data_IF_938236200608
#
_entry.id   IF_938236200608
#
_cell.length_a   1.000
_cell.length_b   1.000
_cell.length_c   1.000
_cell.angle_alpha   90.00
_cell.angle_beta   90.00
_cell.angle_gamma   90.00
#
_symmetry.space_group_name_H-M   'P 1'
#
loop_
_entity.id
_entity.type
_entity.pdbx_description
1 polymer ?
#
# COMPACT_ATOMS: atom_id res chain seq x y z
N UNK A 1 51.15 31.65 14.81
CA UNK A 1 49.94 31.26 14.87
C UNK A 1 49.47 30.94 14.00
N UNK A 2 49.33 29.60 14.19
CA UNK A 2 48.58 27.89 12.95
C UNK A 2 47.25 28.66 12.51
N UNK A 3 46.99 28.54 11.40
CA UNK A 3 45.96 28.94 10.76
C UNK A 3 45.75 27.34 10.20
N UNK A 4 44.42 26.33 10.85
CA UNK A 4 44.55 25.18 10.76
C UNK A 4 43.33 25.44 10.50
N UNK A 5 42.55 24.74 9.21
CA UNK A 5 41.69 24.39 8.48
C UNK A 5 39.90 24.29 9.56
N UNK A 6 39.92 25.13 8.85
CA UNK A 6 37.74 25.24 9.36
C UNK A 6 37.31 24.26 7.63
N UNK A 7 36.90 22.82 7.85
CA UNK A 7 35.76 22.38 7.12
C UNK A 7 35.40 21.49 7.74
N UNK A 8 34.21 21.52 8.09
CA UNK A 8 33.75 20.88 8.77
C UNK A 8 32.05 21.72 8.59
N UNK A 9 30.47 20.82 7.79
CA UNK A 9 29.29 21.35 8.00
C UNK A 9 29.42 21.64 6.19
N UNK A 10 28.25 20.93 5.42
CA UNK A 10 26.57 20.31 5.75
C UNK A 10 26.49 19.36 4.16
N UNK A 11 26.51 18.11 5.31
CA UNK A 11 26.29 17.45 4.31
C UNK A 11 24.26 17.44 4.39
N UNK A 12 24.20 17.85 4.04
CA UNK A 12 22.39 18.49 4.09
C UNK A 12 21.68 17.71 3.02
N UNK A 13 21.46 16.28 3.25
CA UNK A 13 20.97 14.99 2.06
C UNK A 13 19.88 15.34 2.51
N UNK A 14 19.61 15.52 0.50
CA UNK A 14 18.15 16.39 0.22
C UNK A 14 17.49 15.01 0.20
N UNK A 15 16.56 14.19 1.06
CA UNK A 15 15.65 13.41 1.25
C UNK A 15 14.68 14.28 0.42
N UNK A 16 14.53 13.80 -0.95
CA UNK A 16 13.38 14.00 -1.73
C UNK A 16 12.11 13.16 -1.10
N UNK A 17 10.98 13.58 -1.49
CA UNK A 17 9.96 12.91 -1.07
C UNK A 17 9.87 11.51 -1.26
N UNK A 18 10.04 10.19 -0.89
CA UNK A 18 9.71 9.06 -0.84
C UNK A 18 8.46 8.80 -1.29
N UNK A 19 8.55 8.32 -3.08
CA UNK A 19 7.71 8.00 -3.16
C UNK A 19 7.19 6.46 -2.90
N UNK A 20 6.25 5.71 -2.28
CA UNK A 20 5.87 4.92 -1.33
C UNK A 20 5.35 4.05 -2.89
N UNK A 21 6.51 3.80 -3.68
CA UNK A 21 6.57 2.76 -4.56
C UNK A 21 5.71 1.58 -4.19
N UNK A 22 5.12 0.49 -4.80
CA UNK A 22 5.10 -0.91 -4.43
C UNK A 22 5.85 -1.69 -3.91
N UNK A 23 5.64 -2.00 -3.00
CA UNK A 23 6.46 -2.93 -2.12
C UNK A 23 5.93 -4.39 -2.13
N UNK A 24 7.16 -4.90 -2.69
CA UNK A 24 7.67 -6.57 -3.13
C UNK A 24 7.77 -7.15 -1.88
N UNK A 25 7.65 -8.49 -1.76
CA UNK A 25 8.13 -9.50 -1.07
C UNK A 25 7.66 -11.42 -1.61
N UNK A 26 8.56 -11.72 -1.83
CA UNK A 26 8.84 -13.12 -2.26
C UNK A 26 8.71 -13.93 -1.32
N UNK A 27 7.88 -15.19 -1.32
CA UNK A 27 7.52 -16.23 -0.25
C UNK A 27 7.89 -17.82 -0.73
N UNK A 28 7.99 -18.53 -0.31
CA UNK A 28 8.16 -20.36 -0.54
C UNK A 28 7.01 -21.14 -0.37
N UNK A 29 5.95 -20.77 -1.03
CA UNK A 29 4.40 -21.46 -1.58
C UNK A 29 4.16 -21.39 -2.58
N UNK A 30 2.66 -21.83 -2.95
CA UNK A 30 2.25 -21.99 -4.16
C UNK A 30 1.66 -20.87 -4.72
N UNK A 31 1.45 -19.93 -5.80
CA UNK A 31 0.70 -19.10 -5.90
C UNK A 31 -1.05 -19.45 -5.84
N UNK A 32 -1.36 -20.49 -5.30
CA UNK A 32 -2.71 -20.77 -5.17
C UNK A 32 -2.77 -21.07 -3.34
N UNK A 33 -1.54 -21.21 -2.71
CA UNK A 33 -1.45 -21.09 -0.91
C UNK A 33 -1.77 -19.46 -0.63
N UNK A 34 -0.39 -18.97 -1.96
CA UNK A 34 -0.39 -17.39 -1.18
C UNK A 34 -1.76 -16.47 -1.61
N UNK A 35 -2.60 -16.73 -2.37
CA UNK A 35 -3.46 -16.22 -3.24
C UNK A 35 -4.83 -16.33 -1.50
N UNK A 36 -5.11 -17.49 -1.34
CA UNK A 36 -6.27 -17.81 -0.47
C UNK A 36 -5.52 -17.03 0.72
N UNK A 37 -4.37 -17.17 0.98
CA UNK A 37 -3.61 -16.81 2.05
C UNK A 37 -3.89 -15.10 2.33
N UNK A 38 -3.49 -14.33 1.38
CA UNK A 38 -3.65 -12.91 0.83
C UNK A 38 -5.28 -12.05 1.28
N UNK A 39 -6.08 -13.55 0.97
CA UNK A 39 -7.70 -12.62 0.82
C UNK A 39 -8.13 -13.06 2.39
N UNK A 40 -7.25 -13.91 3.08
CA UNK A 40 -7.88 -14.13 4.41
C UNK A 40 -7.34 -12.99 5.55
N UNK A 41 -5.98 -12.87 5.15
CA UNK A 41 -5.57 -11.80 5.59
C UNK A 41 -5.63 -10.63 5.69
N UNK A 42 -6.10 -10.19 4.45
CA UNK A 42 -6.83 -8.95 4.10
C UNK A 42 -7.71 -8.97 4.76
N UNK A 43 -8.98 -9.86 4.58
CA UNK A 43 -10.28 -9.63 5.42
C UNK A 43 -9.93 -9.85 7.02
N UNK A 44 -9.23 -10.52 7.42
CA UNK A 44 -8.91 -10.10 8.83
C UNK A 44 -8.66 -8.90 9.34
N UNK A 45 -7.81 -7.97 8.56
CA UNK A 45 -7.40 -6.70 8.86
C UNK A 45 -8.01 -6.25 8.22
N UNK A 46 -9.66 -5.92 7.77
CA UNK A 46 -10.49 -5.03 7.50
C UNK A 46 -10.95 -4.67 6.06
N UNK A 47 -9.41 -5.18 5.32
CA UNK A 47 -9.85 -4.68 3.79
C UNK A 47 -10.76 -5.83 3.03
N UNK A 48 -11.80 -5.26 2.64
CA UNK A 48 -12.80 -5.79 1.82
C UNK A 48 -12.33 -5.82 0.09
N UNK A 49 -12.87 -6.70 -0.32
CA UNK A 49 -12.29 -6.82 -1.84
C UNK A 49 -13.21 -6.37 -2.91
N UNK A 50 -12.86 -5.19 -3.46
CA UNK A 50 -13.87 -4.37 -4.40
C UNK A 50 -13.47 -5.81 -5.76
N UNK A 51 -12.33 -5.60 -6.26
CA UNK A 51 -12.01 -6.99 -7.43
C UNK A 51 -10.95 -7.89 -7.31
N UNK A 52 -10.98 -8.66 -8.02
CA UNK A 52 -10.03 -9.88 -8.22
C UNK A 52 -10.01 -10.72 -9.22
N UNK A 53 -8.75 -10.79 -10.52
CA UNK A 53 -8.43 -11.69 -10.83
C UNK A 53 -7.60 -12.40 -10.62
N UNK A 54 -8.25 -13.89 -10.21
CA UNK A 54 -6.56 -14.73 -9.75
C UNK A 54 -6.04 -15.47 -11.45
N UNK A 55 -6.53 -15.50 -12.62
CA UNK A 55 -5.59 -15.87 -13.62
C UNK A 55 -4.90 -14.77 -14.11
N UNK A 56 -4.75 -13.93 -13.95
CA UNK A 56 -3.93 -12.42 -13.61
C UNK A 56 -3.09 -12.23 -12.59
N UNK A 57 -3.52 -12.63 -11.65
CA UNK A 57 -2.71 -12.20 -10.38
C UNK A 57 -2.47 -11.20 -9.61
N UNK A 58 -4.07 -10.33 -9.82
CA UNK A 58 -4.43 -9.26 -8.60
C UNK A 58 -5.60 -9.28 -8.07
N UNK A 59 -5.91 -8.40 -6.94
CA UNK A 59 -6.94 -7.83 -6.40
C UNK A 59 -6.92 -6.46 -6.33
N UNK A 60 -7.85 -5.43 -6.40
CA UNK A 60 -7.84 -4.69 -5.48
C UNK A 60 -8.71 -4.61 -4.05
N UNK A 61 -8.83 -3.31 -2.95
CA UNK A 61 -9.80 -3.58 -2.15
C UNK A 61 -10.51 -2.28 -2.19
N UNK A 62 -11.40 -2.31 -1.74
CA UNK A 62 -12.38 -1.53 -1.33
C UNK A 62 -11.64 -0.15 -0.78
N UNK A 63 -11.78 0.97 -0.50
CA UNK A 63 -11.10 2.19 0.08
C UNK A 63 -11.44 2.08 1.43
N UNK A 64 -10.61 2.39 2.46
CA UNK A 64 -10.94 2.82 3.71
C UNK A 64 -10.67 4.23 3.86
N UNK A 65 -11.30 4.82 5.15
CA UNK A 65 -11.24 6.27 5.09
C UNK A 65 -9.92 6.14 6.04
N UNK A 66 -9.05 6.81 6.27
CA UNK A 66 -7.95 7.44 7.21
C UNK A 66 -8.43 8.53 7.84
N UNK A 67 -8.96 9.79 6.97
CA UNK A 67 -9.31 10.65 8.05
C UNK A 67 -10.09 11.50 7.01
N UNK A 68 -11.30 12.53 8.22
CA UNK A 68 -12.05 13.22 7.40
C UNK A 68 -13.89 12.67 8.22
N UNK A 69 -14.44 13.47 7.63
CA UNK A 69 -16.13 13.49 8.03
C UNK A 69 -16.94 13.37 6.90
N UNK A 70 -18.16 13.01 7.43
CA UNK A 70 -19.10 12.12 6.54
C UNK A 70 -20.51 12.85 7.28
N UNK A 71 -21.13 13.76 6.68
CA UNK A 71 -22.12 14.73 6.79
C UNK A 71 -23.36 13.64 5.88
N UNK A 72 -23.30 12.49 5.97
CA UNK A 72 -24.54 12.08 5.11
C UNK A 72 -24.56 11.99 3.54
N UNK A 73 -24.98 12.87 2.84
CA UNK A 73 -25.13 13.25 1.52
C UNK A 73 -23.69 14.03 1.25
N UNK A 74 -23.20 14.52 1.73
CA UNK A 74 -21.41 15.06 1.91
C UNK A 74 -20.60 14.28 2.73
N UNK A 75 -19.60 13.89 1.84
CA UNK A 75 -18.58 13.64 2.51
C UNK A 75 -16.95 14.48 2.06
N UNK A 76 -15.82 14.49 3.09
CA UNK A 76 -15.45 14.74 2.68
C UNK A 76 -13.70 14.40 3.57
N UNK A 77 -13.00 13.79 3.14
CA UNK A 77 -11.29 12.86 3.72
C UNK A 77 -10.31 12.16 2.79
N UNK A 78 -9.66 11.84 3.40
CA UNK A 78 -8.48 11.00 2.94
C UNK A 78 -8.70 9.56 3.06
N UNK A 79 -9.04 9.15 1.71
CA UNK A 79 -8.58 7.50 1.85
C UNK A 79 -7.65 7.22 1.13
N UNK A 80 -7.87 5.55 1.55
CA UNK A 80 -7.18 4.97 1.00
C UNK A 80 -7.05 3.10 0.11
N UNK A 81 -6.70 2.76 -0.79
CA UNK A 81 -7.03 1.33 -1.59
C UNK A 81 -5.91 0.45 -1.83
N UNK A 82 -5.53 -0.33 -1.36
CA UNK A 82 -4.83 -1.36 -1.47
C UNK A 82 -4.75 -2.12 -3.20
N UNK A 83 -3.83 -2.45 -3.85
CA UNK A 83 -3.19 -2.91 -5.20
C UNK A 83 -2.81 -4.37 -4.75
N UNK A 84 -2.97 -5.15 -4.90
CA UNK A 84 -1.94 -6.56 -4.24
C UNK A 84 -2.03 -7.42 -5.56
N UNK A 85 -0.65 -7.64 -5.99
CA UNK A 85 -0.69 -8.78 -7.28
C UNK A 85 0.44 -9.74 -6.64
N UNK A 86 0.25 -10.80 -7.22
CA UNK A 86 0.38 -12.37 -6.37
C UNK A 86 1.11 -12.92 -7.88
N UNK A 87 2.26 -13.29 -8.22
CA UNK A 87 2.63 -13.70 -9.32
C UNK A 87 3.95 -15.01 -8.78
N UNK A 88 3.22 -16.16 -9.09
CA UNK A 88 4.26 -17.49 -9.66
C UNK A 88 5.82 -16.64 -10.28
N UNK A 89 6.69 -16.87 -9.22
CA UNK A 89 7.68 -17.19 -10.11
C UNK A 89 8.43 -18.44 -10.33
N UNK A 90 7.68 -19.93 -9.80
CA UNK A 90 8.28 -21.24 -10.05
C UNK A 90 6.93 -22.17 -9.41
N UNK A 91 6.90 -23.21 -9.12
CA UNK A 91 5.94 -24.00 -8.53
C UNK A 91 5.95 -23.94 -7.23
N UNK A 92 6.77 -23.13 -6.59
CA UNK A 92 6.85 -23.26 -4.43
C UNK A 92 7.44 -21.88 -4.29
N UNK A 93 6.94 -21.18 -5.31
CA UNK A 93 7.62 -19.24 -4.99
C UNK A 93 7.01 -18.12 -5.96
N UNK A 94 6.10 -17.82 -4.92
CA UNK A 94 5.41 -16.31 -5.59
C UNK A 94 5.73 -15.42 -4.73
N UNK A 95 5.74 -14.16 -5.66
CA UNK A 95 6.17 -12.77 -5.65
C UNK A 95 4.58 -12.06 -4.79
N UNK A 96 4.53 -11.48 -4.19
CA UNK A 96 3.23 -10.88 -3.48
C UNK A 96 3.65 -9.22 -4.26
N UNK A 97 3.13 -8.36 -4.12
CA UNK A 97 3.65 -6.79 -4.27
C UNK A 97 2.20 -6.15 -3.72
N UNK A 98 2.36 -5.15 -2.89
CA UNK A 98 1.12 -4.24 -2.14
C UNK A 98 1.18 -3.15 -2.79
N UNK A 99 0.76 -2.61 -3.19
CA UNK A 99 0.78 -1.13 -3.68
C UNK A 99 -0.74 -0.19 -2.85
N UNK A 100 -0.19 1.12 -2.56
CA UNK A 100 -1.47 1.81 -2.15
C UNK A 100 -1.67 2.82 -2.95
N UNK A 101 -2.93 2.88 -3.41
CA UNK A 101 -3.30 4.62 -3.42
C UNK A 101 -4.10 5.39 -2.14
N UNK A 102 -3.44 6.57 -2.39
CA UNK A 102 -3.96 7.33 -1.13
C UNK A 102 -4.78 8.57 -2.08
N UNK A 103 -5.74 9.12 -1.77
CA UNK A 103 -6.41 10.06 -2.39
C UNK A 103 -7.09 10.85 -1.59
N UNK A 104 -7.67 12.14 -1.91
CA UNK A 104 -8.75 13.02 -1.11
C UNK A 104 -10.26 12.37 -2.00
N UNK A 105 -11.44 12.33 -1.54
CA UNK A 105 -12.27 11.99 -1.78
C UNK A 105 -13.33 13.14 -1.53
N UNK A 106 -14.05 13.69 -2.18
CA UNK A 106 -15.08 14.46 -1.98
C UNK A 106 -16.13 13.94 -2.40
N UNK A 107 -17.23 13.48 -1.61
CA UNK A 107 -19.02 13.33 -2.57
C UNK A 107 -19.57 14.12 -2.14
N UNK A 108 -20.39 14.46 -2.89
CA UNK A 108 -21.66 15.21 -3.20
C UNK A 108 -23.14 14.67 -3.94
N UNK A 109 -23.59 14.03 -2.86
CA UNK A 109 -24.58 13.20 -3.04
C UNK A 109 -24.34 11.88 -4.02
N UNK A 110 -24.33 11.28 -5.00
CA UNK A 110 -23.89 10.23 -5.52
C UNK A 110 -22.47 10.40 -6.31
N UNK A 111 -21.95 11.77 -6.40
CA UNK A 111 -20.78 11.86 -7.17
C UNK A 111 -19.70 11.99 -6.11
N UNK A 112 -18.44 11.02 -6.49
CA UNK A 112 -17.20 11.14 -5.95
C UNK A 112 -16.25 11.55 -6.87
N UNK A 113 -15.14 12.40 -6.31
CA UNK A 113 -14.57 12.94 -6.97
C UNK A 113 -13.28 12.86 -6.43
N UNK A 114 -12.09 12.32 -6.85
CA UNK A 114 -10.69 11.85 -6.25
C UNK A 114 -10.13 12.33 -6.86
N UNK A 115 -8.77 13.16 -5.84
CA UNK A 115 -7.79 13.71 -5.91
C UNK A 115 -6.88 12.88 -5.73
N UNK A 116 -5.90 12.28 -6.20
CA UNK A 116 -4.51 11.33 -5.82
C UNK A 116 -3.62 12.33 -4.95
N UNK A 117 -3.07 11.56 -3.80
CA UNK A 117 -2.31 12.17 -3.21
C UNK A 117 -1.32 10.97 -3.04
N UNK A 118 0.08 11.71 -2.72
CA UNK A 118 1.57 11.16 -2.56
C UNK A 118 1.37 10.57 -1.54
N UNK A 119 1.35 8.88 -1.18
CA UNK A 119 1.52 8.41 0.33
C UNK A 119 3.17 8.96 0.51
N UNK A 120 3.82 9.82 1.83
CA UNK A 120 4.62 9.75 2.60
C UNK A 120 5.15 8.37 3.26
N UNK A 121 4.56 7.34 3.46
CA UNK A 121 5.13 6.59 4.16
C UNK A 121 4.58 4.93 3.47
N UNK A 122 5.22 3.75 4.03
CA UNK A 122 4.68 2.53 3.35
C UNK A 122 4.63 1.35 4.62
N UNK A 123 3.72 2.03 5.83
CA UNK A 123 3.76 1.07 7.01
C UNK A 123 2.45 0.13 6.62
N UNK A 124 1.37 0.23 6.04
CA UNK A 124 0.34 -0.01 5.56
C UNK A 124 0.81 -1.51 4.79
N UNK A 125 1.48 -1.33 3.86
CA UNK A 125 2.18 -2.21 2.81
C UNK A 125 3.22 -3.41 3.91
N UNK A 126 3.68 -3.03 4.28
CA UNK A 126 4.63 -3.38 5.74
C UNK A 126 3.90 -4.04 6.48
N UNK A 127 2.75 -3.38 6.75
CA UNK A 127 1.95 -4.64 7.73
C UNK A 127 1.63 -5.71 7.04
N UNK A 128 0.55 -5.34 6.43
CA UNK A 128 -0.22 -6.74 5.11
C UNK A 128 0.69 -7.39 4.73
N UNK A 129 2.09 -7.57 4.34
CA UNK A 129 3.03 -8.39 3.97
C UNK A 129 3.96 -8.67 5.31
N UNK A 130 3.96 -8.13 6.54
CA UNK A 130 4.15 -9.06 7.50
C UNK A 130 3.15 -10.10 8.08
N UNK A 131 1.76 -9.82 8.20
CA UNK A 131 0.66 -10.12 7.85
C UNK A 131 0.43 -11.38 7.11
N UNK A 132 0.75 -11.32 5.94
CA UNK A 132 0.61 -12.45 4.81
C UNK A 132 1.90 -13.68 5.45
N UNK A 133 3.37 -12.69 5.43
CA UNK A 133 4.08 -13.78 5.91
C UNK A 133 4.02 -14.33 7.31
N UNK A 134 3.07 -14.17 8.18
CA UNK A 134 3.48 -14.78 9.49
C UNK A 134 1.73 -15.99 9.20
N UNK A 135 0.91 -15.93 8.53
CA UNK A 135 -0.11 -16.61 7.97
C UNK A 135 0.45 -17.26 6.90
N UNK A 136 1.28 -17.66 6.25
CA UNK A 136 2.32 -18.26 5.78
C UNK A 136 2.86 -19.71 6.32
#
# INVERSE_FOLDING_TARGET
MRVLAAAALLLLALAGPVVAGPLSQTFGVSADHAWTTTERVLKVLGWDIDKADREIGWLTTDSRRVDGEDYGVYAKGVRHRLRVNIKAEGAKKTRISVERTVFKRERILWVDKDEPVTATDQAVEKDVLAAIRQAL
#
